data_IF_623386828590
#
_entry.id   IF_623386828590
#
_cell.length_a   1.000
_cell.length_b   1.000
_cell.length_c   1.000
_cell.angle_alpha   90.00
_cell.angle_beta   90.00
_cell.angle_gamma   90.00
#
_symmetry.space_group_name_H-M   'P 1'
#
loop_
_entity.id
_entity.type
_entity.pdbx_description
1 polymer ?
#
# COMPACT_ATOMS: atom_id res chain seq x y z
N UNK A 1 -15.98 19.90 -6.89
CA UNK A 1 -14.67 20.27 -6.55
C UNK A 1 -14.27 20.54 -5.05
N UNK A 2 -14.00 19.09 -4.47
CA UNK A 2 -13.56 19.37 -3.05
C UNK A 2 -12.58 19.07 -2.24
N UNK A 3 -11.35 19.29 -3.54
CA UNK A 3 -9.62 19.21 -2.96
C UNK A 3 -9.72 21.00 -2.22
N UNK A 4 -10.60 21.53 -2.37
CA UNK A 4 -10.72 23.39 -1.90
C UNK A 4 -11.14 23.74 -0.20
N UNK A 5 -11.42 22.83 0.09
CA UNK A 5 -12.59 22.60 1.66
C UNK A 5 -11.56 21.82 3.00
N UNK A 6 -10.13 21.94 2.29
CA UNK A 6 -9.00 21.28 3.42
C UNK A 6 -8.18 22.22 3.96
N UNK A 7 -7.86 23.02 5.16
CA UNK A 7 -6.93 24.14 4.74
C UNK A 7 -5.42 23.21 5.36
N UNK A 8 -4.19 23.68 4.70
CA UNK A 8 -3.08 23.07 5.13
C UNK A 8 -2.81 23.29 6.86
N UNK A 9 -3.38 24.09 7.47
CA UNK A 9 -3.41 23.82 8.79
C UNK A 9 -4.44 22.80 9.72
N UNK A 10 -5.02 22.74 8.98
CA UNK A 10 -6.18 21.43 9.48
C UNK A 10 -5.74 19.74 9.46
N UNK A 11 -4.59 19.79 7.89
CA UNK A 11 -3.84 18.65 7.86
C UNK A 11 -3.12 18.56 8.59
N UNK A 12 -1.56 20.14 9.33
CA UNK A 12 -0.96 19.55 10.20
C UNK A 12 -1.34 19.33 11.72
N UNK A 13 -2.69 19.65 12.19
CA UNK A 13 -3.53 19.81 13.19
C UNK A 13 -3.50 17.53 13.20
N UNK A 14 -4.74 17.46 12.16
CA UNK A 14 -4.52 16.12 12.26
C UNK A 14 -3.29 14.89 11.85
N UNK A 15 -2.31 15.71 11.40
CA UNK A 15 -1.02 14.86 11.57
C UNK A 15 -0.49 14.68 12.92
N UNK A 16 -0.36 16.17 13.66
CA UNK A 16 -0.05 16.31 15.12
C UNK A 16 -0.76 15.13 16.36
N UNK A 17 -1.96 15.22 15.77
CA UNK A 17 -3.32 13.67 16.46
C UNK A 17 -2.79 12.62 16.32
N UNK A 18 -2.95 12.30 15.17
CA UNK A 18 -2.24 11.11 14.66
C UNK A 18 -1.09 10.29 15.52
N UNK A 19 -0.32 11.46 15.43
CA UNK A 19 1.55 11.02 15.66
C UNK A 19 0.87 10.76 17.54
N UNK A 20 0.32 11.65 18.02
CA UNK A 20 -0.05 11.48 19.46
C UNK A 20 -0.97 10.74 20.13
N UNK A 21 -1.81 9.67 19.12
CA UNK A 21 -2.29 8.66 19.58
C UNK A 21 -2.02 7.49 19.23
N UNK A 22 -1.40 7.15 18.12
CA UNK A 22 -0.53 6.01 17.85
C UNK A 22 0.70 5.73 17.73
N UNK A 23 1.71 5.21 18.34
CA UNK A 23 3.01 5.35 18.60
C UNK A 23 3.30 4.51 17.67
N UNK A 24 3.07 4.04 16.99
CA UNK A 24 3.27 3.22 15.46
C UNK A 24 3.52 4.36 14.10
N UNK A 25 2.82 5.60 14.15
CA UNK A 25 2.56 6.42 13.19
C UNK A 25 4.31 6.99 13.12
N UNK A 26 5.27 6.79 14.00
CA UNK A 26 6.65 7.10 13.66
C UNK A 26 7.22 6.49 12.83
N UNK A 27 6.51 5.35 12.11
CA UNK A 27 7.33 4.60 11.25
C UNK A 27 6.57 4.51 9.93
N UNK A 28 5.72 5.21 9.79
CA UNK A 28 4.99 5.92 8.32
C UNK A 28 5.78 6.89 7.66
N UNK A 29 5.94 6.78 6.37
CA UNK A 29 6.22 7.83 5.83
C UNK A 29 5.73 9.53 6.04
N UNK A 30 5.95 10.42 5.92
CA UNK A 30 5.72 11.34 6.12
C UNK A 30 4.28 11.57 4.84
N UNK A 31 4.35 11.17 3.84
CA UNK A 31 3.52 11.62 2.78
C UNK A 31 2.30 10.50 3.20
N UNK A 32 2.18 9.16 3.68
CA UNK A 32 1.27 8.26 4.27
C UNK A 32 0.53 8.83 5.70
N UNK A 33 1.36 9.75 6.41
CA UNK A 33 0.54 9.81 7.57
C UNK A 33 -0.07 11.30 7.11
N UNK A 34 -0.02 11.81 5.51
CA UNK A 34 -0.68 13.02 5.53
C UNK A 34 -1.81 12.69 4.68
N UNK A 35 -1.79 11.80 3.60
CA UNK A 35 -3.12 11.17 3.63
C UNK A 35 -3.94 10.32 4.70
N UNK A 36 -3.69 10.12 5.42
CA UNK A 36 -4.31 9.22 6.77
C UNK A 36 -4.75 10.26 7.37
N UNK A 37 -4.55 11.43 7.30
CA UNK A 37 -4.54 12.67 8.33
C UNK A 37 -5.61 13.67 7.45
N UNK A 38 -5.24 13.53 6.02
CA UNK A 38 -6.59 13.94 5.12
C UNK A 38 -8.02 13.25 5.29
N UNK A 39 -7.73 11.76 5.09
CA UNK A 39 -8.96 10.80 5.50
C UNK A 39 -9.71 11.12 6.18
N UNK A 40 -9.14 10.92 7.46
CA UNK A 40 -9.67 10.89 8.99
C UNK A 40 -10.39 12.79 9.11
N UNK A 41 -9.58 13.90 8.63
CA UNK A 41 -9.88 15.09 8.67
C UNK A 41 -11.53 15.02 7.32
N UNK A 42 -11.11 14.63 6.25
CA UNK A 42 -12.71 14.56 5.25
C UNK A 42 -13.76 13.75 6.28
N UNK A 43 -13.04 12.83 6.52
CA UNK A 43 -14.66 11.89 7.22
C UNK A 43 -15.29 12.44 8.30
N UNK A 44 -14.46 13.13 8.69
CA UNK A 44 -15.53 14.39 9.90
C UNK A 44 -16.01 15.01 9.25
N UNK A 45 -16.12 16.14 8.38
CA UNK A 45 -16.62 17.10 7.88
C UNK A 45 -18.29 16.15 6.72
N UNK A 46 -17.43 15.08 6.06
CA UNK A 46 -18.86 13.79 5.59
C UNK A 46 -19.42 13.55 6.87
N UNK A 47 -19.46 13.26 7.88
CA UNK A 47 -20.28 12.51 9.18
C UNK A 47 -21.20 13.47 9.63
N UNK A 48 -21.01 15.03 9.20
CA UNK A 48 -22.05 16.17 8.85
C UNK A 48 -22.79 16.53 7.78
N UNK A 49 -22.10 15.80 7.08
CA UNK A 49 -23.14 16.04 6.11
C UNK A 49 -23.12 14.46 5.14
N UNK A 50 -24.53 14.10 5.60
CA UNK A 50 -25.09 12.63 4.96
C UNK A 50 -25.22 12.06 3.88
N UNK A 51 -25.36 13.33 3.20
CA UNK A 51 -25.51 13.70 1.71
C UNK A 51 -24.37 13.16 0.63
N UNK A 52 -23.32 13.03 1.45
CA UNK A 52 -22.11 13.63 0.43
C UNK A 52 -21.11 11.80 0.49
N UNK A 53 -20.96 11.94 -0.52
CA UNK A 53 -20.13 10.64 -0.71
C UNK A 53 -18.88 10.23 -0.01
N UNK A 54 -18.38 8.94 0.25
CA UNK A 54 -17.16 8.85 1.15
C UNK A 54 -15.94 8.59 0.24
N UNK A 55 -15.65 8.26 -0.70
CA UNK A 55 -14.63 7.91 -1.77
C UNK A 55 -13.48 8.55 -1.25
N UNK A 56 -13.35 9.85 -1.55
CA UNK A 56 -12.29 10.68 -0.95
C UNK A 56 -11.48 10.61 -0.11
N UNK A 57 -12.57 10.08 1.08
CA UNK A 57 -11.66 9.63 2.15
C UNK A 57 -11.55 8.18 2.52
N UNK A 58 -11.54 7.11 1.70
CA UNK A 58 -11.91 5.95 1.32
C UNK A 58 -10.24 5.73 0.47
N UNK A 59 -9.90 6.94 -0.31
CA UNK A 59 -8.66 7.14 -1.32
C UNK A 59 -7.81 7.44 -0.55
N UNK A 60 -7.92 7.91 0.43
CA UNK A 60 -6.74 8.49 1.49
C UNK A 60 -6.16 7.38 2.15
N UNK A 61 -6.95 6.66 2.55
CA UNK A 61 -6.94 5.04 3.34
C UNK A 61 -6.11 4.49 2.32
N UNK A 62 -6.81 3.60 1.68
CA UNK A 62 -5.46 3.10 0.31
C UNK A 62 -4.50 3.81 -0.21
N UNK A 63 -4.34 5.20 -1.05
CA UNK A 63 -3.40 5.52 -0.71
C UNK A 63 -2.25 5.61 0.20
N UNK A 64 -2.12 6.02 1.42
CA UNK A 64 -1.12 5.51 2.31
C UNK A 64 -0.66 3.95 2.34
N UNK A 65 -1.41 3.20 1.83
CA UNK A 65 -1.09 1.91 1.98
C UNK A 65 -0.12 1.57 0.88
N UNK A 66 -0.62 2.10 -0.78
CA UNK A 66 0.49 2.22 -1.72
C UNK A 66 1.41 2.70 -1.43
N UNK A 67 1.49 3.97 -1.12
CA UNK A 67 2.85 4.44 -0.39
C UNK A 67 4.25 3.95 0.48
N UNK A 68 3.51 3.37 1.34
CA UNK A 68 4.22 2.32 2.70
C UNK A 68 4.47 1.03 1.31
N UNK A 69 3.84 0.50 0.69
CA UNK A 69 4.29 -0.84 -0.34
C UNK A 69 5.56 -0.42 -1.19
N UNK A 70 5.19 0.46 -1.73
CA UNK A 70 6.63 1.76 -2.54
C UNK A 70 7.93 1.58 -1.81
N UNK A 71 7.54 2.17 -1.00
CA UNK A 71 8.45 2.87 0.23
C UNK A 71 9.32 1.19 0.84
N UNK A 72 7.89 0.08 1.45
CA UNK A 72 8.78 -0.74 2.32
C UNK A 72 9.10 -1.62 1.29
N UNK A 73 8.64 -2.39 -0.25
CA UNK A 73 8.74 -3.44 -0.75
C UNK A 73 9.83 -2.84 -2.14
N UNK A 74 9.02 -1.95 -2.94
CA UNK A 74 9.50 -1.68 -4.41
C UNK A 74 10.47 -1.03 -4.05
N UNK A 75 10.48 -0.06 -3.59
CA UNK A 75 11.94 0.96 -3.52
C UNK A 75 13.38 0.13 -3.05
N UNK A 76 13.44 -0.71 -2.16
CA UNK A 76 14.41 -1.54 -1.51
C UNK A 76 14.55 -2.84 -2.68
N UNK A 77 13.20 -3.20 -3.07
CA UNK A 77 14.03 -4.24 -4.32
C UNK A 77 14.62 -3.58 -5.63
N UNK A 78 14.10 -2.73 -6.08
CA UNK A 78 14.98 -1.88 -7.01
C UNK A 78 16.18 -1.43 -6.53
N UNK A 79 16.65 -1.21 -5.60
CA UNK A 79 18.18 -1.07 -4.72
C UNK A 79 18.46 -2.62 -4.98
N UNK A 80 18.25 -3.41 -4.91
CA UNK A 80 18.67 -5.11 -5.01
C UNK A 80 19.24 -5.19 -6.08
N UNK A 81 18.19 -4.63 -7.75
CA UNK A 81 18.20 -5.26 -8.77
C UNK A 81 19.11 -4.03 -9.68
N UNK A 82 19.89 -3.25 -8.91
CA UNK A 82 20.43 -1.91 -9.41
C UNK A 82 21.54 -2.82 -10.65
N UNK A 83 21.19 -2.46 -11.69
CA UNK A 83 22.38 -3.30 -12.49
C UNK A 83 21.57 -4.69 -12.77
N UNK A 84 20.67 -5.32 -12.42
CA UNK A 84 20.06 -6.51 -12.95
C UNK A 84 19.69 -6.49 -14.56
N UNK A 85 19.43 -7.07 -15.30
CA UNK A 85 19.12 -7.03 -16.46
C UNK A 85 17.52 -7.75 -16.41
N UNK A 86 16.30 -7.08 -16.37
CA UNK A 86 15.37 -7.19 -16.25
C UNK A 86 14.54 -7.17 -17.49
N UNK A 87 14.73 -7.18 -19.10
CA UNK A 87 14.23 -7.21 -19.87
C UNK A 87 12.84 -8.06 -20.43
N UNK A 88 13.37 -9.63 -20.14
CA UNK A 88 12.32 -10.38 -20.00
C UNK A 88 11.35 -10.20 -18.84
N UNK A 89 10.98 -9.77 -17.80
CA UNK A 89 10.98 -9.53 -16.58
C UNK A 89 9.69 -8.01 -16.85
N UNK A 90 10.20 -7.41 -18.03
CA UNK A 90 9.40 -5.67 -18.04
C UNK A 90 8.39 -5.96 -19.20
N UNK A 91 8.28 -7.30 -20.22
CA UNK A 91 7.63 -7.78 -20.77
C UNK A 91 6.29 -8.91 -20.26
N UNK A 92 6.65 -8.61 -18.94
CA UNK A 92 5.80 -9.78 -17.95
C UNK A 92 4.20 -9.35 -18.14
N UNK A 93 3.24 -10.04 -17.98
CA UNK A 93 1.85 -9.19 -18.51
C UNK A 93 1.39 -8.70 -16.51
N UNK A 94 1.90 -10.03 -15.84
CA UNK A 94 1.50 -9.89 -14.45
C UNK A 94 2.41 -9.19 -13.54
N UNK A 95 3.52 -8.81 -13.90
CA UNK A 95 4.30 -7.78 -13.17
C UNK A 95 5.35 -7.28 -13.40
N UNK A 96 5.02 -7.09 -14.96
CA UNK A 96 6.07 -6.11 -15.97
C UNK A 96 5.98 -4.36 -15.27
N UNK A 97 4.76 -4.36 -14.94
CA UNK A 97 5.20 -2.87 -14.38
C UNK A 97 5.50 -2.65 -12.96
N UNK A 98 6.00 -3.59 -12.27
CA UNK A 98 7.09 -3.35 -11.02
C UNK A 98 8.51 -3.66 -11.86
N UNK A 99 8.34 -4.41 -12.83
CA UNK A 99 9.93 -4.74 -13.15
C UNK A 99 10.38 -3.43 -13.97
N UNK A 100 9.67 -3.13 -14.50
CA UNK A 100 9.61 -1.07 -15.15
C UNK A 100 9.95 -0.23 -13.92
N UNK A 101 9.28 -0.22 -13.18
CA UNK A 101 9.74 0.39 -11.66
C UNK A 101 11.16 -0.25 -11.60
N UNK A 102 11.29 -1.11 -10.80
CA UNK A 102 12.91 -1.35 -10.20
C UNK A 102 13.81 -1.06 -11.03
N UNK A 103 13.83 -0.89 -12.73
CA UNK A 103 14.52 -0.77 -13.61
C UNK A 103 14.78 0.63 -13.37
N UNK A 104 13.86 1.32 -13.53
CA UNK A 104 13.67 3.07 -13.62
C UNK A 104 13.05 3.42 -12.65
N UNK A 105 13.10 3.87 -11.73
CA UNK A 105 12.83 4.16 -9.88
C UNK A 105 12.18 5.27 -9.79
N UNK A 106 12.40 6.00 -11.19
CA UNK A 106 12.40 7.42 -11.31
C UNK A 106 10.79 7.69 -11.92
N UNK A 107 10.14 6.61 -12.94
CA UNK A 107 8.82 6.66 -12.96
C UNK A 107 8.12 6.52 -11.97
N UNK A 108 6.62 6.70 -12.22
CA UNK A 108 5.38 6.44 -11.48
C UNK A 108 5.31 5.03 -10.87
N UNK A 109 5.16 4.44 -9.78
CA UNK A 109 5.06 3.53 -9.31
C UNK A 109 3.74 3.11 -9.42
N UNK A 110 4.10 1.75 -9.77
CA UNK A 110 2.80 0.64 -9.75
C UNK A 110 1.43 0.81 -8.51
N UNK A 111 0.48 0.95 -9.12
CA UNK A 111 -0.75 0.89 -8.00
C UNK A 111 -0.59 -0.65 -7.85
N UNK A 112 -1.53 -0.80 -6.64
CA UNK A 112 -1.90 -2.07 -5.54
C UNK A 112 -2.58 -3.04 -6.49
N UNK A 113 -2.99 -3.11 -6.94
CA UNK A 113 -3.32 -4.19 -8.34
C UNK A 113 -1.69 -4.73 -8.91
N UNK A 114 -1.35 -4.09 -9.48
CA UNK A 114 -0.06 -4.73 -9.97
C UNK A 114 1.23 -5.31 -9.11
N UNK A 115 0.83 -4.63 -7.40
CA UNK A 115 2.02 -5.14 -7.19
C UNK A 115 0.63 -6.78 -6.11
N UNK A 116 -0.24 -6.79 -6.23
CA UNK A 116 -1.07 -8.15 -5.67
C UNK A 116 -0.58 -9.04 -7.04
N UNK A 117 -0.95 -8.75 -8.50
CA UNK A 117 -0.38 -9.38 -9.09
C UNK A 117 1.10 -10.16 -8.98
N UNK A 118 1.97 -9.37 -8.76
CA UNK A 118 3.33 -9.69 -8.43
C UNK A 118 3.39 -10.91 -7.18
N UNK A 119 2.54 -10.51 -6.01
CA UNK A 119 2.90 -11.21 -4.61
C UNK A 119 2.14 -12.74 -5.29
N UNK A 120 1.26 -12.68 -5.95
CA UNK A 120 -0.16 -14.07 -6.19
C UNK A 120 0.93 -14.78 -7.22
N UNK A 121 1.72 -14.19 -8.44
CA UNK A 121 3.03 -14.42 -8.56
C UNK A 121 3.47 -15.69 -8.20
N UNK A 122 4.64 -14.86 -7.32
CA UNK A 122 5.29 -15.15 -6.60
C UNK A 122 5.16 -16.77 -5.62
N UNK A 123 3.76 -16.16 -5.25
CA UNK A 123 3.53 -17.52 -4.16
C UNK A 123 2.48 -19.34 -5.09
N UNK A 124 2.30 -18.49 -6.42
CA UNK A 124 1.32 -19.35 -7.34
C UNK A 124 2.60 -20.48 -8.15
N UNK A 125 3.30 -19.85 -8.73
CA UNK A 125 4.17 -19.86 -10.00
C UNK A 125 5.58 -20.54 -9.72
N UNK A 126 5.78 -21.86 -9.30
CA UNK A 126 7.00 -22.19 -9.05
C UNK A 126 8.31 -22.21 -10.20
N UNK A 127 7.71 -22.32 -11.28
CA UNK A 127 8.68 -22.33 -12.68
C UNK A 127 8.54 -20.53 -12.80
N UNK A 128 7.91 -19.79 -12.89
CA UNK A 128 8.16 -18.28 -13.11
C UNK A 128 8.96 -17.60 -11.74
N UNK A 129 9.16 -18.39 -10.54
CA UNK A 129 9.96 -18.04 -9.58
C UNK A 129 11.84 -18.56 -10.01
N UNK A 130 11.96 -19.23 -10.79
CA UNK A 130 13.09 -20.19 -11.20
C UNK A 130 13.70 -19.00 -12.24
N UNK A 131 12.81 -18.25 -13.14
CA UNK A 131 13.47 -17.87 -14.49
C UNK A 131 12.98 -16.36 -14.36
N UNK A 132 12.76 -15.79 -13.77
CA UNK A 132 12.63 -14.36 -13.07
C UNK A 132 13.57 -13.88 -12.16
N UNK A 133 14.57 -13.08 -12.82
CA UNK A 133 15.34 -12.06 -12.27
C UNK A 133 14.51 -11.15 -10.94
N UNK A 134 13.13 -10.51 -11.46
CA UNK A 134 12.62 -9.89 -10.52
C UNK A 134 12.37 -10.75 -9.22
N UNK A 135 11.86 -11.92 -9.59
CA UNK A 135 11.00 -12.69 -8.05
C UNK A 135 11.84 -13.04 -7.42
N UNK A 136 12.95 -13.78 -7.87
CA UNK A 136 14.54 -14.69 -7.04
C UNK A 136 14.65 -13.13 -6.19
N UNK A 137 15.03 -11.76 -6.93
CA UNK A 137 15.21 -10.62 -6.33
C UNK A 137 14.39 -10.54 -4.77
N UNK A 138 13.32 -10.55 -5.26
CA UNK A 138 11.89 -10.33 -4.02
C UNK A 138 12.40 -11.46 -3.37
N UNK A 139 12.08 -12.55 -3.41
CA UNK A 139 12.31 -14.05 -2.51
C UNK A 139 13.78 -13.25 -1.78
N UNK A 140 14.99 -12.98 -2.29
CA UNK A 140 16.28 -12.73 -1.66
C UNK A 140 16.02 -12.00 -0.39
N UNK A 141 15.71 -10.99 -1.10
CA UNK A 141 15.07 -9.38 0.03
C UNK A 141 14.27 -9.93 1.02
N UNK A 142 13.01 -10.96 0.94
CA UNK A 142 12.07 -10.97 1.51
C UNK A 142 12.58 -11.98 2.57
N UNK A 143 13.56 -12.78 2.37
CA UNK A 143 14.32 -14.11 3.17
C UNK A 143 14.92 -13.59 4.46
N UNK A 144 14.69 -12.42 4.36
CA UNK A 144 15.86 -11.50 5.68
C UNK A 144 15.13 -10.66 6.53
N UNK A 145 13.96 -10.55 6.27
CA UNK A 145 12.59 -10.07 7.02
C UNK A 145 11.88 -11.12 7.93
N UNK A 146 11.62 -10.36 9.18
CA UNK A 146 11.09 -11.35 10.27
C UNK A 146 9.68 -11.54 9.95
N UNK A 147 8.67 -10.81 9.35
CA UNK A 147 7.55 -11.53 8.29
C UNK A 147 7.60 -12.44 7.59
N UNK A 148 8.63 -12.24 7.03
CA UNK A 148 8.64 -13.28 5.52
C UNK A 148 7.22 -14.13 5.29
N UNK A 149 7.04 -14.72 5.95
CA UNK A 149 5.83 -15.61 6.10
C UNK A 149 4.88 -15.05 5.77
N UNK A 150 4.13 -14.05 6.09
CA UNK A 150 2.70 -12.96 6.44
C UNK A 150 3.04 -12.25 4.45
N UNK A 151 4.53 -12.03 4.42
CA UNK A 151 4.74 -11.36 3.01
C UNK A 151 4.28 -12.30 2.04
N UNK A 152 4.88 -13.58 2.30
CA UNK A 152 4.70 -14.90 1.07
C UNK A 152 3.51 -15.61 1.10
N UNK A 153 2.53 -15.10 2.52
CA UNK A 153 1.24 -16.10 2.25
C UNK A 153 0.09 -15.92 1.29
N UNK A 154 -0.33 -16.68 0.91
CA UNK A 154 -1.41 -16.45 -0.07
C UNK A 154 -2.92 -15.75 0.30
N UNK A 155 -3.00 -15.62 1.92
CA UNK A 155 -3.85 -15.21 3.10
C UNK A 155 -3.57 -13.45 3.33
N UNK A 156 -2.01 -13.97 3.09
CA UNK A 156 -0.97 -12.77 3.92
C UNK A 156 -1.40 -11.23 3.15
N UNK A 157 -0.37 -10.74 2.81
CA UNK A 157 0.31 -9.30 2.13
C UNK A 157 -0.58 -9.50 1.20
N UNK A 158 -0.72 -10.35 0.00
CA UNK A 158 -1.15 -10.69 -1.46
C UNK A 158 -2.83 -10.39 -1.14
N UNK A 159 -3.42 -11.24 -0.31
CA UNK A 159 -4.56 -11.31 0.32
C UNK A 159 -5.23 -9.62 1.10
N UNK A 160 -4.56 -9.38 1.72
CA UNK A 160 -4.92 -7.79 2.36
C UNK A 160 -4.82 -6.75 1.10
N UNK A 161 -3.73 -6.93 0.38
CA UNK A 161 -3.75 -5.93 -0.53
C UNK A 161 -5.19 -6.00 -1.57
N UNK A 162 -5.02 -7.79 -1.91
CA UNK A 162 -6.25 -7.81 -2.92
C UNK A 162 -7.65 -7.58 -2.10
N UNK A 163 -8.12 -7.76 -1.42
CA UNK A 163 -9.50 -6.72 -0.64
C UNK A 163 -9.48 -5.53 -0.58
N UNK A 164 -8.33 -5.07 -0.33
CA UNK A 164 -8.41 -3.40 -0.61
C UNK A 164 -8.18 -2.84 -1.81
N UNK A 165 -8.03 -3.51 -2.54
CA UNK A 165 -8.19 -3.23 -4.04
C UNK A 165 -9.56 -3.22 -4.07
N UNK A 166 -10.28 -4.50 -4.69
CA UNK A 166 -11.50 -4.88 -4.88
C UNK A 166 -12.48 -4.37 -3.90
N UNK A 167 -12.62 -4.00 -3.13
CA UNK A 167 -13.63 -3.51 -1.81
C UNK A 167 -13.66 -1.94 -1.70
N UNK A 168 -12.61 -1.41 -1.94
CA UNK A 168 -12.43 -0.28 -1.81
C UNK A 168 -11.73 0.92 -2.62
N UNK A 169 -10.64 0.47 -2.90
CA UNK A 169 -9.84 1.44 -3.75
C UNK A 169 -10.79 1.06 -5.18
N UNK A 170 -10.89 0.21 -5.91
CA UNK A 170 -11.81 0.25 -7.42
C UNK A 170 -13.01 0.62 -7.04
N UNK A 171 -13.76 0.37 -6.41
CA UNK A 171 -15.37 1.01 -5.89
C UNK A 171 -15.02 2.77 -6.17
N UNK A 172 -14.34 3.17 -4.83
CA UNK A 172 -13.75 4.68 -4.53
C UNK A 172 -13.53 5.60 -5.84
N UNK A 173 -12.91 4.98 -7.09
CA UNK A 173 -12.19 5.19 -8.31
C UNK A 173 -13.20 5.28 -9.57
N UNK A 174 -14.17 4.27 -9.12
CA UNK A 174 -15.09 4.13 -10.86
C UNK A 174 -16.41 3.98 -10.34
N UNK A 175 -17.12 3.15 -9.60
CA UNK A 175 -18.12 2.12 -9.93
C UNK A 175 -19.56 2.78 -8.91
N UNK A 176 -19.05 2.92 -7.36
CA UNK A 176 -19.80 2.49 -6.19
C UNK A 176 -19.91 3.78 -5.32
N UNK A 177 -20.99 4.05 -5.39
CA UNK A 177 -21.09 5.16 -3.86
C UNK A 177 -20.70 4.49 -2.68
N UNK A 178 -19.56 4.88 -2.05
CA UNK A 178 -19.28 4.19 -0.64
C UNK A 178 -20.07 5.59 0.35
N UNK A 179 -20.42 4.76 1.44
CA UNK A 179 -20.81 5.15 2.33
C UNK A 179 -19.83 5.55 4.13
N UNK A 180 -20.62 5.93 4.86
CA UNK A 180 -19.81 6.19 6.25
C UNK A 180 -19.37 4.67 6.88
N UNK A 181 -20.05 3.55 6.52
CA UNK A 181 -19.85 2.23 7.03
C UNK A 181 -18.62 1.27 5.93
N UNK A 182 -18.05 1.79 5.11
CA UNK A 182 -17.34 1.73 4.22
C UNK A 182 -15.96 2.15 4.18
N UNK A 183 -15.78 3.64 4.76
CA UNK A 183 -15.09 4.19 5.23
C UNK A 183 -14.59 3.45 6.50
N UNK A 184 -15.43 2.92 7.48
CA UNK A 184 -15.07 2.27 8.72
C UNK A 184 -14.57 1.06 8.68
N UNK A 185 -15.16 0.48 7.76
CA UNK A 185 -14.61 -0.88 8.03
C UNK A 185 -13.06 -0.75 6.98
N UNK A 186 -13.36 -0.21 5.92
CA UNK A 186 -11.53 0.22 5.20
C UNK A 186 -10.93 1.03 6.30
N UNK A 187 -10.78 1.68 7.14
CA UNK A 187 -10.27 2.22 7.94
C UNK A 187 -9.76 0.83 9.44
N UNK A 188 -10.72 0.41 9.56
CA UNK A 188 -10.38 -1.01 10.47
C UNK A 188 -9.08 -1.79 9.95
N UNK A 189 -9.54 -2.22 8.48
CA UNK A 189 -8.67 -2.89 7.92
C UNK A 189 -7.52 -2.58 7.59
N UNK A 190 -7.02 -1.21 7.78
CA UNK A 190 -5.75 -0.19 7.34
C UNK A 190 -4.83 0.34 8.86
N UNK A 191 -5.77 0.52 9.43
CA UNK A 191 -5.34 1.14 10.60
C UNK A 191 -6.07 0.48 11.97
N UNK A 192 -7.02 -0.39 11.94
CA UNK A 192 -7.37 -1.28 13.37
C UNK A 192 -6.03 -1.54 14.05
N UNK A 193 -6.84 -2.18 15.25
CA UNK A 193 -5.57 -2.49 15.75
C UNK A 193 -4.57 -3.94 15.18
N UNK A 194 -5.24 -4.70 14.88
CA UNK A 194 -4.47 -5.59 13.82
C UNK A 194 -4.58 -5.21 12.12
N UNK A 195 -4.65 -3.84 11.62
CA UNK A 195 -4.52 -3.49 10.63
C UNK A 195 -3.22 -3.75 9.83
N UNK A 196 -3.90 -3.86 8.76
CA UNK A 196 -2.44 -4.25 7.26
C UNK A 196 -1.67 -3.50 7.19
N UNK A 197 -1.62 -2.03 6.96
CA UNK A 197 -0.58 -1.14 7.56
C UNK A 197 0.39 -1.51 8.78
N UNK A 198 -0.02 -1.83 9.69
CA UNK A 198 1.22 -2.27 10.73
C UNK A 198 1.28 -3.09 10.63
N UNK A 199 0.82 -4.28 9.75
CA UNK A 199 1.48 -5.51 9.57
C UNK A 199 2.52 -5.17 8.55
N UNK A 200 2.02 -4.70 8.00
CA UNK A 200 3.52 -4.72 6.99
C UNK A 200 4.84 -3.67 7.28
N UNK A 201 4.44 -2.81 8.09
CA UNK A 201 6.02 -2.33 8.98
C UNK A 201 6.34 -3.00 10.04
N UNK A 202 5.51 -4.09 10.49
CA UNK A 202 6.72 -4.66 11.03
C UNK A 202 7.05 -5.85 10.39
N UNK A 203 6.37 -6.56 9.21
CA UNK A 203 6.62 -7.60 8.58
C UNK A 203 7.82 -7.31 7.36
N UNK A 204 8.45 -6.00 7.47
CA UNK A 204 9.68 -5.61 6.48
C UNK A 204 10.85 -5.11 7.82
N UNK A 205 10.78 -5.33 8.58
CA UNK A 205 11.88 -5.41 9.81
C UNK A 205 13.06 -6.57 9.39
N UNK A 206 14.33 -5.88 9.13
CA UNK A 206 15.64 -6.78 8.45
C UNK A 206 15.55 -7.69 10.09
N UNK A 207 15.92 -9.20 9.95
CA UNK A 207 16.48 -9.45 11.35
C UNK A 207 17.73 -8.22 11.64
N UNK A 208 17.83 -8.29 13.08
CA UNK A 208 19.37 -7.49 13.57
C UNK A 208 19.95 -9.07 13.01
N UNK A 209 21.21 -9.08 12.51
CA UNK A 209 22.44 -9.43 12.59
C UNK A 209 23.43 -9.66 13.57
#
# INVERSE_FOLDING_TARGET
MLLGLVSKDDIAQAERLLRASEKRAELLSPEAIRFISTSEHVSRHLAVQPELEWSPAVIGLCKSVELECVRLLLRPLAGQLAGADLAADRADKDYGRVAAFCAEPTRRPPELGAIVHLLRTLTNSKQRRQQSVLLQGFLKMVSNWSGSHWVLDEGGLAGFLNTLTINYRNPAAHTTELGQADYNRCRDLVLGADGGLWKLLVSTVRHRS
#
